data_IF_288223606317
#
_entry.id   IF_288223606317
#
_cell.length_a   1.000
_cell.length_b   1.000
_cell.length_c   1.000
_cell.angle_alpha   90.00
_cell.angle_beta   90.00
_cell.angle_gamma   90.00
#
_symmetry.space_group_name_H-M   'P 1'
#
loop_
_entity.id
_entity.type
_entity.pdbx_description
1 polymer ?
#
# COMPACT_ATOMS: atom_id res chain seq x y z
N UNK A 1 61.68 37.63 23.05
CA UNK A 1 60.68 37.32 22.13
C UNK A 1 59.85 35.90 21.97
N UNK A 2 59.43 35.68 23.00
CA UNK A 2 58.50 34.05 23.21
C UNK A 2 57.17 33.83 22.29
N UNK A 3 57.41 33.00 21.14
CA UNK A 3 56.52 32.49 20.36
C UNK A 3 55.85 31.40 21.22
N UNK A 4 54.57 31.79 21.02
CA UNK A 4 53.48 31.12 21.78
C UNK A 4 52.69 30.21 20.65
N UNK A 5 53.01 29.00 20.25
CA UNK A 5 52.09 28.07 19.58
C UNK A 5 50.91 27.45 20.34
N UNK A 6 50.07 28.18 19.72
CA UNK A 6 48.58 27.14 19.89
C UNK A 6 48.41 25.99 19.20
N UNK A 7 47.73 24.91 19.27
CA UNK A 7 47.68 23.83 19.37
C UNK A 7 46.02 23.94 19.46
N UNK A 8 45.20 24.19 17.40
CA UNK A 8 44.20 24.04 17.53
C UNK A 8 43.76 22.28 17.51
N UNK A 9 43.11 21.95 18.61
CA UNK A 9 42.83 20.05 18.52
C UNK A 9 41.04 20.43 17.54
N UNK A 10 41.03 20.21 16.52
CA UNK A 10 39.55 19.82 15.39
C UNK A 10 39.25 18.45 16.32
N UNK A 11 37.90 18.36 16.81
CA UNK A 11 37.34 17.34 17.63
C UNK A 11 36.19 17.41 16.26
N UNK A 12 36.73 15.89 15.51
CA UNK A 12 36.23 15.64 14.49
C UNK A 12 34.68 14.49 14.77
N UNK A 13 33.50 15.54 14.90
CA UNK A 13 32.30 14.33 15.12
C UNK A 13 32.29 13.58 14.33
N UNK A 14 32.68 12.34 14.53
CA UNK A 14 31.93 11.03 13.93
C UNK A 14 30.55 10.97 14.14
N UNK A 15 29.66 11.62 12.97
CA UNK A 15 28.65 11.03 13.20
C UNK A 15 28.42 9.70 12.52
N UNK A 16 28.36 8.83 13.48
CA UNK A 16 27.70 7.74 12.76
C UNK A 16 26.11 7.80 12.27
N UNK A 17 26.01 7.32 10.82
CA UNK A 17 25.27 6.80 10.38
C UNK A 17 24.00 5.73 11.15
N UNK A 18 23.72 5.62 11.96
CA UNK A 18 22.76 4.59 12.54
C UNK A 18 22.08 4.33 11.52
N UNK A 19 23.12 2.92 10.10
CA UNK A 19 22.18 2.13 10.05
C UNK A 19 20.95 1.91 10.52
N UNK A 20 19.80 2.19 10.64
CA UNK A 20 18.38 1.91 10.88
C UNK A 20 17.91 0.17 9.92
N UNK A 21 18.81 -0.43 10.18
CA UNK A 21 18.70 -1.83 9.89
C UNK A 21 17.19 -1.99 10.27
N UNK A 22 16.68 -1.88 9.21
CA UNK A 22 14.95 -2.20 8.95
C UNK A 22 15.04 -3.55 8.76
N UNK A 23 14.73 -4.35 9.84
CA UNK A 23 14.82 -5.69 10.08
C UNK A 23 14.17 -6.25 9.27
N UNK A 24 15.07 -7.61 8.46
CA UNK A 24 14.13 -8.79 7.91
C UNK A 24 12.91 -9.06 8.18
N UNK A 25 12.18 -8.53 6.91
CA UNK A 25 10.08 -8.70 6.98
C UNK A 25 10.24 -10.58 6.93
N UNK A 26 10.45 -11.36 8.17
CA UNK A 26 10.53 -12.50 8.57
C UNK A 26 8.86 -13.03 8.41
N UNK A 27 8.51 -13.29 7.18
CA UNK A 27 7.41 -14.56 6.59
C UNK A 27 7.17 -15.75 6.95
N UNK A 28 6.30 -16.08 7.60
CA UNK A 28 5.69 -17.85 7.96
C UNK A 28 5.88 -18.56 6.08
N UNK A 29 6.23 -19.34 5.94
CA UNK A 29 5.52 -19.90 4.12
C UNK A 29 4.33 -19.89 3.92
N UNK A 30 3.17 -19.61 4.97
CA UNK A 30 2.00 -19.92 4.69
C UNK A 30 1.11 -19.44 6.02
N UNK A 31 0.44 -18.65 5.75
CA UNK A 31 -0.55 -18.04 6.98
C UNK A 31 -2.07 -17.22 6.15
N UNK A 32 -2.73 -16.59 7.36
CA UNK A 32 -3.48 -15.98 6.75
C UNK A 32 -3.07 -14.30 7.24
N UNK A 33 -3.41 -13.29 6.70
CA UNK A 33 -3.11 -11.75 7.40
C UNK A 33 -4.30 -11.47 7.42
N UNK A 34 -3.88 -9.97 7.89
CA UNK A 34 -5.46 -8.62 8.03
C UNK A 34 -4.69 -7.70 7.77
N UNK A 35 -4.69 -6.54 6.98
CA UNK A 35 -4.29 -5.22 7.29
C UNK A 35 -4.84 -4.43 7.12
N UNK A 36 -5.11 -2.74 7.23
CA UNK A 36 -5.33 -2.03 6.29
C UNK A 36 -4.45 -1.60 5.42
N UNK A 37 -5.78 -0.90 4.19
CA UNK A 37 -4.73 -0.31 2.87
C UNK A 37 -5.06 0.76 3.55
N UNK A 38 -4.63 1.80 3.67
CA UNK A 38 -4.35 3.19 3.70
C UNK A 38 -4.27 4.07 2.10
N UNK A 39 -5.23 4.43 1.33
CA UNK A 39 -4.60 4.58 -0.18
C UNK A 39 -5.17 6.42 -0.21
N UNK A 40 -4.22 7.01 -0.85
CA UNK A 40 -4.29 8.14 -0.91
C UNK A 40 -3.89 9.09 -3.21
N UNK A 41 -4.85 9.31 -3.25
CA UNK A 41 -4.58 9.70 -4.81
C UNK A 41 -5.53 10.31 -5.41
N UNK A 42 -5.41 10.64 -6.59
CA UNK A 42 -6.14 11.12 -7.70
C UNK A 42 -7.18 10.85 -8.57
N UNK A 43 -8.16 11.25 -8.73
CA UNK A 43 -9.31 10.34 -9.62
C UNK A 43 -10.01 11.69 -10.67
N UNK A 44 -9.40 11.29 -11.93
CA UNK A 44 -10.22 11.62 -12.97
C UNK A 44 -11.51 10.85 -13.52
N UNK A 45 -12.04 11.32 -13.15
CA UNK A 45 -14.04 11.10 -13.19
C UNK A 45 -14.93 12.25 -14.23
N UNK A 46 -16.31 11.30 -15.08
CA UNK A 46 -17.25 11.99 -15.78
C UNK A 46 -18.26 11.41 -15.51
N UNK A 47 -19.13 12.29 -15.11
CA UNK A 47 -20.64 11.17 -14.92
C UNK A 47 -21.94 12.13 -15.67
N UNK A 48 -22.70 11.54 -15.22
CA UNK A 48 -24.08 11.91 -16.04
C UNK A 48 -25.19 11.56 -15.23
N UNK A 49 -25.68 12.36 -14.65
CA UNK A 49 -26.13 12.09 -13.31
C UNK A 49 -26.17 10.93 -12.52
N UNK A 50 -27.10 10.16 -11.70
CA UNK A 50 -27.01 8.91 -10.84
C UNK A 50 -26.92 7.75 -11.99
N UNK A 51 -26.97 7.73 -13.54
CA UNK A 51 -26.89 6.69 -14.26
C UNK A 51 -25.59 6.02 -14.64
N UNK A 52 -24.81 7.01 -14.78
CA UNK A 52 -23.74 7.02 -15.30
C UNK A 52 -22.20 7.39 -14.38
N UNK A 53 -21.33 6.64 -13.81
CA UNK A 53 -19.87 7.13 -13.25
C UNK A 53 -18.87 6.43 -13.73
N UNK A 54 -18.30 7.06 -14.06
CA UNK A 54 -16.28 6.41 -14.41
C UNK A 54 -15.44 7.07 -14.00
N UNK A 55 -14.43 6.40 -13.35
CA UNK A 55 -13.80 7.23 -12.39
C UNK A 55 -12.77 5.72 -12.64
N UNK A 56 -11.09 6.83 -13.38
CA UNK A 56 -10.34 6.23 -13.37
C UNK A 56 -9.00 6.65 -12.35
N UNK A 57 -8.23 5.87 -11.94
CA UNK A 57 -7.45 6.52 -10.65
C UNK A 57 -6.06 6.28 -10.43
N UNK A 58 -5.48 6.83 -9.77
CA UNK A 58 -3.92 6.66 -9.38
C UNK A 58 -3.73 6.86 -7.94
N UNK A 59 -3.44 5.82 -7.43
CA UNK A 59 -3.27 6.21 -6.00
C UNK A 59 -2.49 5.45 -5.04
N UNK A 60 -1.85 5.82 -4.07
CA UNK A 60 -0.63 5.20 -3.07
C UNK A 60 -1.21 5.02 -1.79
N UNK A 61 -0.72 4.26 -1.60
CA UNK A 61 -1.27 3.77 -0.09
C UNK A 61 -0.14 3.18 0.96
N UNK A 62 -0.63 3.15 2.02
CA UNK A 62 0.24 2.50 2.71
C UNK A 62 -0.34 1.23 3.33
N UNK A 63 0.23 -0.03 3.77
CA UNK A 63 -0.41 -1.10 4.84
C UNK A 63 -0.03 -1.14 5.50
N UNK A 64 -0.86 -1.79 6.67
CA UNK A 64 -0.74 -1.54 8.24
C UNK A 64 -1.04 -2.88 8.61
N UNK A 65 0.03 -3.62 9.09
CA UNK A 65 -0.86 -5.12 9.66
C UNK A 65 -1.84 -4.94 10.67
N UNK A 66 -3.01 -5.62 11.24
CA UNK A 66 -3.29 -5.80 12.76
C UNK A 66 -2.58 -5.82 13.63
N UNK A 67 -1.66 -6.49 13.31
CA UNK A 67 -0.82 -7.02 14.28
C UNK A 67 0.39 -6.41 14.28
N UNK A 68 1.69 -5.96 14.98
CA UNK A 68 3.10 -5.55 14.72
C UNK A 68 4.08 -6.85 14.16
N UNK A 69 4.69 -6.37 13.19
CA UNK A 69 5.45 -7.50 12.36
C UNK A 69 4.43 -8.77 12.37
N UNK A 70 2.98 -8.39 11.43
CA UNK A 70 2.35 -9.72 10.78
C UNK A 70 2.87 -9.16 8.96
N UNK A 71 2.46 -10.04 8.41
CA UNK A 71 2.31 -10.28 7.33
C UNK A 71 1.94 -9.25 6.36
N UNK A 72 2.74 -8.52 5.46
CA UNK A 72 2.91 -7.83 4.45
C UNK A 72 2.67 -6.48 5.41
N UNK A 73 2.96 -6.32 7.03
CA UNK A 73 3.12 -4.87 7.87
C UNK A 73 4.29 -4.23 7.05
N UNK A 74 3.49 -2.44 7.13
CA UNK A 74 4.49 -1.45 6.65
C UNK A 74 5.32 -1.41 5.04
N UNK A 75 4.17 -2.15 4.53
CA UNK A 75 4.23 -1.95 2.67
C UNK A 75 3.90 -0.88 2.02
N UNK A 76 4.64 -0.08 1.44
CA UNK A 76 4.43 0.84 0.45
C UNK A 76 3.52 0.29 -1.07
N UNK A 77 2.32 0.91 -1.57
CA UNK A 77 1.41 0.61 -2.93
C UNK A 77 1.66 1.73 -3.72
N UNK A 78 1.44 0.63 -5.01
CA UNK A 78 0.59 2.08 -6.04
C UNK A 78 -0.12 1.18 -6.78
N UNK A 79 -1.29 1.90 -6.69
CA UNK A 79 -2.86 0.96 -7.85
C UNK A 79 -2.85 2.36 -8.41
N UNK A 80 -3.32 1.36 -9.74
CA UNK A 80 -3.98 2.15 -10.92
C UNK A 80 -5.05 1.36 -11.24
N UNK A 81 -6.64 1.72 -11.29
CA UNK A 81 -7.65 1.06 -11.38
C UNK A 81 -8.42 1.95 -12.18
N UNK A 82 -9.82 1.00 -12.27
CA UNK A 82 -10.86 1.64 -12.66
C UNK A 82 -12.14 1.29 -12.52
N UNK A 83 -13.07 2.07 -11.82
CA UNK A 83 -14.59 2.20 -11.25
C UNK A 83 -15.42 2.79 -12.01
N UNK A 84 -16.65 1.72 -12.06
CA UNK A 84 -17.51 2.37 -13.05
C UNK A 84 -18.76 1.92 -11.96
N UNK A 85 -20.13 2.83 -12.80
CA UNK A 85 -21.68 2.72 -12.06
C UNK A 85 -22.08 2.83 -13.50
N UNK A 86 -22.98 1.95 -14.32
CA UNK A 86 -23.70 1.89 -15.44
C UNK A 86 -24.95 1.34 -14.86
N UNK A 87 -26.34 2.35 -15.03
CA UNK A 87 -27.77 2.17 -14.14
C UNK A 87 -27.78 1.16 -13.29
N UNK A 88 -27.07 1.85 -12.11
CA UNK A 88 -26.49 0.95 -10.87
C UNK A 88 -25.98 -0.31 -10.69
N UNK A 89 -25.19 -0.87 -11.52
CA UNK A 89 -24.13 -1.66 -12.00
C UNK A 89 -22.94 -1.12 -11.41
N UNK A 90 -22.36 -1.70 -10.41
CA UNK A 90 -20.99 -0.91 -10.08
C UNK A 90 -19.61 -1.90 -10.93
N UNK A 91 -18.74 -1.72 -11.26
CA UNK A 91 -17.89 -2.57 -11.28
C UNK A 91 -16.15 -2.02 -11.17
N UNK A 92 -15.25 -2.98 -10.58
CA UNK A 92 -14.12 -1.97 -10.27
C UNK A 92 -12.97 -3.24 -10.55
N UNK A 93 -12.23 -2.61 -10.91
CA UNK A 93 -10.70 -3.35 -11.60
C UNK A 93 -9.11 -2.76 -11.23
N UNK A 94 -8.54 -3.44 -11.12
CA UNK A 94 -7.24 -2.45 -11.22
C UNK A 94 -6.01 -3.36 -10.79
N UNK A 95 -4.90 -2.76 -10.47
CA UNK A 95 -3.80 -3.74 -10.36
C UNK A 95 -2.79 -2.90 -8.88
N UNK A 96 -2.56 -3.40 -8.00
CA UNK A 96 -1.43 -2.24 -7.06
C UNK A 96 -0.35 -3.22 -7.48
N UNK A 97 1.14 -2.22 -7.61
CA UNK A 97 2.26 -2.77 -7.25
C UNK A 97 2.42 -2.53 -5.93
N UNK A 98 3.15 -3.83 -4.59
CA UNK A 98 3.55 -3.12 -3.23
C UNK A 98 4.48 -3.64 -3.36
N UNK A 99 5.49 -3.28 -1.87
CA UNK A 99 6.70 -2.87 -1.93
C UNK A 99 7.12 -2.92 -0.60
N UNK A 100 7.67 -4.17 0.12
CA UNK A 100 8.76 -4.09 1.31
C UNK A 100 9.32 -3.41 1.58
N UNK A 101 9.71 -3.63 3.21
CA UNK A 101 11.11 -2.34 3.59
C UNK A 101 12.40 -3.34 3.10
N UNK A 102 12.42 -4.47 2.64
CA UNK A 102 13.63 -5.23 1.90
C UNK A 102 13.56 -4.66 0.43
N UNK A 103 12.58 -4.04 0.00
CA UNK A 103 12.83 -3.99 -1.17
C UNK A 103 12.03 -5.00 -2.72
N UNK A 104 11.32 -6.06 -1.75
CA UNK A 104 10.90 -6.94 -2.52
C UNK A 104 9.29 -6.83 -2.68
N UNK A 105 9.06 -6.95 -4.07
CA UNK A 105 7.77 -6.71 -4.35
C UNK A 105 6.79 -7.84 -4.95
N UNK A 106 5.18 -7.53 -4.92
CA UNK A 106 4.74 -8.32 -5.33
C UNK A 106 3.40 -7.70 -6.17
N UNK A 107 2.69 -8.05 -7.70
CA UNK A 107 2.19 -7.58 -7.94
C UNK A 107 -0.02 -7.96 -7.73
N UNK A 108 -0.71 -7.35 -6.96
CA UNK A 108 -2.21 -7.83 -6.99
C UNK A 108 -2.62 -7.39 -7.86
N UNK A 109 -3.89 -8.20 -8.99
CA UNK A 109 -4.92 -7.90 -9.49
C UNK A 109 -6.28 -7.94 -8.85
N UNK A 110 -7.06 -7.05 -8.44
CA UNK A 110 -8.58 -6.98 -7.73
C UNK A 110 -9.87 -6.76 -8.59
N UNK A 111 -10.64 -7.43 -8.18
CA UNK A 111 -11.78 -6.99 -8.80
C UNK A 111 -13.08 -6.57 -7.67
N UNK A 112 -13.57 -5.45 -8.29
CA UNK A 112 -14.80 -5.04 -7.18
C UNK A 112 -16.37 -6.06 -7.34
N UNK A 113 -16.75 -5.52 -5.97
CA UNK A 113 -18.66 -6.68 -5.90
C UNK A 113 -19.25 -5.52 -6.59
N UNK A 114 -20.23 -6.04 -7.52
CA UNK A 114 -21.45 -5.55 -8.20
C UNK A 114 -22.27 -4.53 -6.95
N UNK A 115 -22.04 -4.44 -5.68
CA UNK A 115 -22.71 -3.60 -4.84
C UNK A 115 -21.62 -2.62 -3.98
N UNK A 116 -20.40 -2.47 -5.19
CA UNK A 116 -19.20 -1.25 -5.11
C UNK A 116 -19.03 -1.69 -3.34
N UNK A 117 -19.19 -2.42 -2.31
CA UNK A 117 -18.50 -2.16 -1.44
C UNK A 117 -17.82 -2.76 -0.84
N UNK A 118 -16.66 -3.15 -1.91
CA UNK A 118 -15.27 -3.98 -1.83
C UNK A 118 -15.37 -5.31 -3.24
N UNK A 119 -14.61 -5.86 -2.75
CA UNK A 119 -14.17 -7.01 -3.85
C UNK A 119 -12.99 -8.35 -3.26
N UNK A 120 -12.94 -8.54 -3.97
CA UNK A 120 -11.34 -9.59 -3.68
C UNK A 120 -10.25 -9.07 -4.90
N UNK A 121 -9.43 -10.09 -4.62
CA UNK A 121 -7.62 -9.99 -4.93
C UNK A 121 -7.23 -10.88 -4.81
N UNK A 122 -6.36 -11.44 -5.84
CA UNK A 122 -5.26 -11.90 -6.00
C UNK A 122 -3.49 -11.84 -6.03
N UNK A 123 -2.47 -12.74 -5.96
CA UNK A 123 -1.37 -12.37 -6.53
C UNK A 123 -0.85 -12.53 -7.60
N UNK A 124 -0.83 -11.69 -8.39
CA UNK A 124 -0.66 -11.92 -9.86
C UNK A 124 1.21 -12.03 -10.31
N UNK A 125 1.93 -11.79 -9.68
CA UNK A 125 3.65 -11.85 -9.75
C UNK A 125 4.19 -11.14 -8.56
N UNK A 126 5.86 -11.85 -8.39
CA UNK A 126 6.55 -11.34 -7.32
C UNK A 126 7.43 -11.71 -7.33
N UNK A 127 8.63 -10.61 -6.22
CA UNK A 127 9.99 -10.80 -6.72
C UNK A 127 10.59 -11.41 -5.24
N UNK A 128 11.65 -11.58 -4.79
CA UNK A 128 12.52 -11.82 -3.94
C UNK A 128 11.26 -13.49 -3.15
N UNK A 129 11.38 -12.81 -1.69
CA UNK A 129 10.58 -13.80 -1.10
C UNK A 129 8.94 -13.33 -1.66
N UNK A 130 8.27 -12.77 -2.72
CA UNK A 130 7.30 -13.39 -2.76
C UNK A 130 6.83 -13.58 -4.35
N UNK A 131 8.29 -14.30 -4.82
CA UNK A 131 7.86 -14.67 -6.27
C UNK A 131 7.31 -16.36 -6.37
N UNK A 132 6.48 -16.60 -7.10
CA UNK A 132 5.49 -17.32 -6.83
C UNK A 132 4.59 -17.74 -5.89
N UNK A 133 4.57 -15.86 -4.99
CA UNK A 133 3.40 -16.82 -4.08
C UNK A 133 1.95 -16.77 -4.71
N UNK A 134 1.15 -17.60 -3.86
CA UNK A 134 -0.03 -17.66 -4.06
C UNK A 134 -0.87 -16.99 -3.03
N UNK A 135 -1.63 -16.17 -3.45
CA UNK A 135 -2.32 -14.88 -2.41
C UNK A 135 -3.51 -15.00 -3.10
N UNK A 136 -4.65 -15.35 -2.03
CA UNK A 136 -6.02 -14.82 -2.25
C UNK A 136 -6.55 -14.10 -1.36
N UNK A 137 -7.19 -12.64 -1.48
CA UNK A 137 -7.74 -11.80 -0.36
C UNK A 137 -9.03 -11.18 -1.06
N UNK A 138 -9.82 -10.40 0.26
CA UNK A 138 -10.72 -9.69 0.22
C UNK A 138 -10.70 -8.57 0.86
N UNK A 139 -11.17 -7.28 0.25
CA UNK A 139 -11.51 -6.06 0.65
C UNK A 139 -12.67 -5.21 1.51
N UNK A 140 -12.74 -4.42 2.12
CA UNK A 140 -14.12 -3.51 2.30
C UNK A 140 -13.46 -2.34 1.81
N UNK A 141 -14.67 -1.31 0.88
CA UNK A 141 -14.54 -0.01 1.43
C UNK A 141 -15.00 0.55 2.46
N UNK A 142 -14.47 1.25 3.36
CA UNK A 142 -14.42 2.17 4.48
C UNK A 142 -14.42 3.61 3.91
N UNK A 143 -15.62 3.98 3.62
CA UNK A 143 -15.79 5.33 3.29
C UNK A 143 -16.39 6.43 4.29
N UNK A 144 -15.85 6.08 5.63
CA UNK A 144 -16.56 6.55 7.23
C UNK A 144 -15.75 7.90 6.49
N UNK A 145 -14.57 8.53 5.86
CA UNK A 145 -13.60 9.48 6.56
C UNK A 145 -13.83 10.65 5.85
N UNK A 146 -14.20 11.74 6.48
CA UNK A 146 -14.01 12.96 6.07
C UNK A 146 -12.84 13.57 5.12
N UNK A 147 -12.97 14.05 3.42
CA UNK A 147 -12.07 14.33 3.01
C UNK A 147 -11.98 15.93 3.06
N UNK A 148 -10.78 16.15 3.42
CA UNK A 148 -9.57 17.43 3.75
C UNK A 148 -9.99 18.44 2.92
N UNK A 149 -10.14 17.68 1.30
CA UNK A 149 -9.93 18.53 0.38
C UNK A 149 -10.69 18.06 -0.87
N UNK A 150 -11.16 18.57 -1.67
CA UNK A 150 -12.69 18.14 -2.76
C UNK A 150 -11.58 17.72 -4.08
N UNK A 151 -10.00 17.83 -3.89
CA UNK A 151 -8.64 17.15 -4.73
C UNK A 151 -8.16 15.99 -4.33
N UNK A 152 -8.82 15.27 -3.07
CA UNK A 152 -8.14 14.18 -2.59
C UNK A 152 -9.41 13.23 -2.74
N UNK A 153 -9.20 12.18 -3.96
CA UNK A 153 -10.49 11.24 -4.10
C UNK A 153 -10.31 10.07 -2.82
N UNK A 154 -9.28 10.02 -2.51
CA UNK A 154 -9.49 8.62 -1.84
C UNK A 154 -8.93 9.08 -0.33
N UNK A 155 -9.34 9.04 0.61
CA UNK A 155 -8.79 9.24 1.87
C UNK A 155 -9.70 7.90 2.88
N UNK A 156 -8.68 7.54 3.51
CA UNK A 156 -9.05 6.24 4.39
C UNK A 156 -8.33 5.23 4.66
N UNK A 157 -8.86 4.13 5.26
CA UNK A 157 -8.25 3.02 5.20
C UNK A 157 -9.16 1.47 5.41
N UNK A 158 -9.22 0.64 4.16
CA UNK A 158 -10.00 -0.19 3.86
C UNK A 158 -9.71 -1.74 4.40
N UNK A 159 -9.78 -1.87 5.55
CA UNK A 159 -9.61 -3.46 5.69
C UNK A 159 -9.47 -4.98 4.76
N UNK A 160 -8.82 -5.62 4.83
CA UNK A 160 -8.47 -6.16 3.61
C UNK A 160 -7.61 -7.69 5.11
N UNK A 161 -8.23 -8.85 4.52
CA UNK A 161 -7.67 -9.88 5.00
C UNK A 161 -8.09 -11.03 4.10
N UNK A 162 -7.02 -12.11 4.19
CA UNK A 162 -7.10 -13.34 3.59
C UNK A 162 -6.08 -14.22 3.68
N UNK A 163 -5.52 -15.41 2.64
CA UNK A 163 -4.47 -16.32 2.97
C UNK A 163 -3.41 -15.69 1.67
N UNK A 164 -2.15 -16.67 2.36
CA UNK A 164 -1.01 -16.75 1.51
C UNK A 164 -0.68 -18.19 2.01
N UNK A 165 0.75 -18.63 0.33
CA UNK A 165 1.67 -19.34 0.61
C UNK A 165 2.70 -18.87 -0.32
N UNK A 166 3.87 -18.87 0.11
CA UNK A 166 4.89 -18.58 -0.68
C UNK A 166 5.76 -20.17 -0.96
N UNK A 167 6.46 -20.01 -2.34
CA UNK A 167 7.34 -21.00 -2.77
C UNK A 167 7.97 -21.91 -2.06
#
# INVERSE_FOLDING_TARGET
MKRIFVAVATLGAILGASDIMAGKVNMPKEGTYAFDFCPIGQAKTFANGDKLFHMQYDLNALLRANSAGGAFDRMGARCLGLFTNINGKMAEVGMCELTDLDGDKWWMDYRGNPEGTGGTYNSAAGTGKYDGMALHGEYRIDNNWGSPSKDVAFLGCNPNKGTYKLK
#
